data_IF_550330942030
#
_entry.id   IF_550330942030
#
_cell.length_a   1.000
_cell.length_b   1.000
_cell.length_c   1.000
_cell.angle_alpha   90.00
_cell.angle_beta   90.00
_cell.angle_gamma   90.00
#
_symmetry.space_group_name_H-M   'P 1'
#
loop_
_entity.id
_entity.type
_entity.pdbx_description
1 polymer ?
#
# COMPACT_ATOMS: atom_id res chain seq x y z
N UNK A 1 9.24 19.84 19.31
CA UNK A 1 8.51 18.96 18.63
C UNK A 1 8.40 18.24 17.08
N UNK A 2 9.48 18.41 16.29
CA UNK A 2 8.84 18.69 14.46
C UNK A 2 8.55 17.46 14.09
N UNK A 3 7.37 17.45 13.80
CA UNK A 3 6.49 16.63 13.00
C UNK A 3 7.30 16.14 11.80
N UNK A 4 7.85 14.94 11.48
CA UNK A 4 8.52 14.40 10.37
C UNK A 4 7.11 13.92 9.01
N UNK A 5 7.51 15.12 7.73
CA UNK A 5 6.45 15.00 7.19
C UNK A 5 6.50 13.59 6.16
N UNK A 6 6.07 12.28 6.39
CA UNK A 6 6.32 11.00 5.04
C UNK A 6 5.65 11.45 4.09
N UNK A 7 6.01 11.52 2.66
CA UNK A 7 5.56 11.04 1.34
C UNK A 7 5.16 9.93 1.50
N UNK A 8 3.73 9.55 1.46
CA UNK A 8 3.71 7.85 0.85
C UNK A 8 3.43 7.71 -0.36
N UNK A 9 4.21 6.89 -1.30
CA UNK A 9 3.99 6.45 -2.49
C UNK A 9 2.78 5.64 -2.87
N UNK A 10 1.84 6.44 -3.85
CA UNK A 10 0.62 5.28 -3.74
C UNK A 10 0.93 4.11 -4.85
N UNK A 11 1.50 4.16 -5.77
CA UNK A 11 2.23 2.96 -6.04
C UNK A 11 3.04 1.55 -5.54
N UNK A 12 3.42 2.20 -4.13
CA UNK A 12 3.75 1.37 -3.58
C UNK A 12 2.95 0.79 -2.64
N UNK A 13 1.78 1.52 -2.38
CA UNK A 13 0.53 0.99 -1.05
C UNK A 13 -0.15 0.21 -2.37
N UNK A 14 -0.15 0.78 -3.97
CA UNK A 14 -1.43 -0.07 -4.51
C UNK A 14 -0.51 -1.87 -4.57
N UNK A 15 1.19 -1.87 -4.77
CA UNK A 15 1.63 -2.84 -4.58
C UNK A 15 1.58 -4.25 -3.18
N UNK A 16 1.34 -2.94 -2.33
CA UNK A 16 0.72 -3.96 -0.66
C UNK A 16 -0.23 -4.32 -1.06
N UNK A 17 -1.69 -3.79 -1.85
CA UNK A 17 -2.69 -4.10 -1.46
C UNK A 17 -3.05 -5.05 -1.99
N UNK A 18 -2.18 -5.37 -3.56
CA UNK A 18 -2.72 -6.32 -4.41
C UNK A 18 -1.94 -7.40 -3.41
N UNK A 19 -0.75 -7.44 -3.19
CA UNK A 19 -0.10 -8.66 -2.47
C UNK A 19 -0.85 -9.39 -1.43
N UNK A 20 -1.26 -8.54 -0.18
CA UNK A 20 -2.08 -8.87 1.05
C UNK A 20 -3.27 -9.51 0.33
N UNK A 21 -4.15 -8.77 -0.70
CA UNK A 21 -5.47 -9.22 -0.99
C UNK A 21 -5.18 -10.89 -1.24
N UNK A 22 -4.11 -10.88 -2.11
CA UNK A 22 -4.19 -11.74 -2.89
C UNK A 22 -3.51 -12.91 -2.02
N UNK A 23 -2.74 -12.88 -0.75
CA UNK A 23 -2.29 -13.85 0.26
C UNK A 23 -3.83 -14.24 1.33
N UNK A 24 -4.12 -13.11 1.22
CA UNK A 24 -5.81 -13.24 2.62
C UNK A 24 -6.81 -14.21 1.43
N UNK A 25 -7.04 -13.69 0.55
CA UNK A 25 -7.75 -14.68 -0.23
C UNK A 25 -7.77 -16.25 -0.54
N UNK A 26 -6.41 -16.36 -1.40
CA UNK A 26 -5.42 -17.57 -0.93
C UNK A 26 -6.08 -18.64 0.34
N UNK A 27 -5.78 -17.72 1.33
CA UNK A 27 -6.49 -18.16 2.59
C UNK A 27 -7.77 -18.80 2.58
N UNK A 28 -8.62 -17.86 2.07
CA UNK A 28 -10.17 -17.45 2.47
C UNK A 28 -10.68 -16.50 3.24
N UNK A 29 -9.77 -15.87 3.62
CA UNK A 29 -10.43 -15.17 4.45
C UNK A 29 -11.07 -13.83 3.97
N UNK A 30 -11.65 -13.26 4.85
CA UNK A 30 -11.71 -11.96 4.34
C UNK A 30 -11.33 -10.76 5.01
N UNK A 31 -10.78 -9.86 4.10
CA UNK A 31 -9.89 -8.48 4.34
C UNK A 31 -11.34 -7.31 4.55
N UNK A 32 -11.23 -6.79 5.78
CA UNK A 32 -11.62 -5.34 5.68
C UNK A 32 -10.41 -4.42 5.85
N UNK A 33 -10.98 -3.07 5.47
CA UNK A 33 -9.84 -1.70 4.99
C UNK A 33 -8.95 -1.34 5.92
N UNK A 34 -9.56 -1.72 7.66
CA UNK A 34 -8.88 -1.26 8.93
C UNK A 34 -7.86 -2.26 8.76
N UNK A 35 -8.15 -3.44 8.82
CA UNK A 35 -7.05 -4.30 8.86
C UNK A 35 -5.75 -4.41 7.81
N UNK A 36 -5.95 -4.31 6.57
CA UNK A 36 -5.35 -4.05 5.68
C UNK A 36 -4.45 -2.66 5.90
N UNK A 37 -4.83 -1.56 6.68
CA UNK A 37 -4.62 -0.17 6.79
C UNK A 37 -3.41 -0.22 7.70
N UNK A 38 -3.49 -1.34 8.83
CA UNK A 38 -2.79 -1.60 9.82
C UNK A 38 -1.54 -2.16 9.30
N UNK A 39 -2.15 -3.62 8.34
CA UNK A 39 -0.78 -4.80 7.92
C UNK A 39 -0.05 -3.73 6.87
N UNK A 40 -0.30 -3.22 6.66
CA UNK A 40 0.51 -2.19 5.44
C UNK A 40 1.30 -1.01 6.33
N UNK A 41 0.84 -0.59 7.49
CA UNK A 41 1.49 0.01 7.98
C UNK A 41 1.15 1.93 8.06
N UNK A 42 0.15 2.17 7.08
CA UNK A 42 -0.01 3.72 6.52
C UNK A 42 -1.85 4.00 6.96
N UNK A 43 -1.80 5.30 6.49
CA UNK A 43 -3.52 5.58 7.14
C UNK A 43 -4.56 5.17 6.24
N UNK A 44 -5.37 4.50 6.97
CA UNK A 44 -6.75 3.95 6.12
C UNK A 44 -7.25 4.94 4.93
N UNK A 45 -7.35 6.34 4.91
CA UNK A 45 -7.59 6.98 4.01
C UNK A 45 -6.67 7.16 2.78
N UNK A 46 -5.60 7.32 2.99
CA UNK A 46 -4.58 6.78 1.65
C UNK A 46 -4.88 5.40 1.29
N UNK A 47 -4.97 4.11 1.77
CA UNK A 47 -5.81 3.28 1.28
C UNK A 47 -6.73 2.86 0.60
N UNK A 48 -7.74 3.81 1.85
CA UNK A 48 -9.04 3.56 0.59
C UNK A 48 -8.88 4.69 -0.68
N UNK A 49 -8.04 5.68 -0.51
CA UNK A 49 -7.82 6.00 -1.76
C UNK A 49 -7.66 5.23 -2.97
N UNK A 50 -6.54 4.28 -2.63
CA UNK A 50 -5.41 3.59 -3.70
C UNK A 50 -6.71 2.52 -4.10
N UNK A 51 -7.53 1.65 -3.07
CA UNK A 51 -8.36 0.54 -3.27
C UNK A 51 -9.05 1.33 -4.30
N UNK A 52 -9.74 2.71 -4.63
CA UNK A 52 -10.52 3.23 -5.37
C UNK A 52 -9.90 3.66 -6.50
N UNK A 53 -8.76 3.62 -6.61
CA UNK A 53 -7.94 3.72 -7.95
C UNK A 53 -8.41 2.14 -8.47
N UNK A 54 -7.50 1.34 -7.81
CA UNK A 54 -7.87 -0.27 -8.34
C UNK A 54 -9.17 -0.95 -8.53
N UNK A 55 -10.19 -0.39 -8.19
CA UNK A 55 -11.42 -0.64 -8.15
C UNK A 55 -11.95 0.37 -9.29
N UNK A 56 -11.62 1.26 -10.14
CA UNK A 56 -11.84 1.86 -11.18
C UNK A 56 -11.31 1.22 -12.28
N UNK A 57 -10.20 1.13 -11.96
CA UNK A 57 -8.67 0.12 -13.11
C UNK A 57 -9.14 -1.63 -13.34
N UNK A 58 -10.04 -1.41 -12.71
CA UNK A 58 -10.73 -2.94 -12.58
C UNK A 58 -10.15 -4.18 -11.89
N UNK A 59 -8.93 -3.86 -10.75
CA UNK A 59 -7.89 -4.81 -10.24
C UNK A 59 -8.82 -5.42 -9.14
N UNK A 60 -9.42 -4.55 -8.27
CA UNK A 60 -10.04 -4.51 -6.71
C UNK A 60 -11.20 -4.77 -7.31
N UNK A 61 -12.17 -5.41 -6.74
CA UNK A 61 -13.61 -5.69 -5.96
C UNK A 61 -13.84 -4.67 -4.55
N UNK A 62 -13.59 -3.24 -4.60
CA UNK A 62 -14.02 -2.64 -3.12
C UNK A 62 -14.81 -3.02 -2.27
N UNK A 63 -16.26 -3.12 -3.01
CA UNK A 63 -17.43 -3.96 -2.58
C UNK A 63 -16.82 -4.83 -1.47
N UNK A 64 -16.13 -6.04 -2.18
CA UNK A 64 -15.90 -7.43 -1.65
C UNK A 64 -14.56 -7.04 -0.85
N UNK A 65 -14.07 -6.52 -1.40
CA UNK A 65 -12.29 -6.45 -0.86
C UNK A 65 -11.44 -7.75 -1.24
N UNK A 66 -12.24 -8.03 -2.09
CA UNK A 66 -10.91 -9.41 -3.27
C UNK A 66 -10.91 -8.33 -4.40
N UNK A 67 -9.88 -9.44 -4.90
CA UNK A 67 -9.08 -9.35 -6.05
C UNK A 67 -10.06 -9.43 -7.35
N UNK A 68 -9.95 -8.79 -8.39
CA UNK A 68 -10.40 -9.38 -9.84
C UNK A 68 -9.21 -10.31 -10.31
N UNK A 69 -10.06 -11.56 -11.59
CA UNK A 69 -8.62 -11.45 -12.23
C UNK A 69 -7.35 -10.89 -12.50
N UNK A 70 -7.30 -9.72 -13.39
CA UNK A 70 -6.51 -8.91 -13.68
C UNK A 70 -5.79 -8.46 -12.59
N UNK A 71 -6.74 -8.60 -11.29
CA UNK A 71 -5.41 -8.09 -10.29
C UNK A 71 -4.86 -9.24 -9.56
N UNK A 72 -5.16 -10.30 -9.46
CA UNK A 72 -4.49 -11.76 -8.88
C UNK A 72 -3.35 -11.98 -9.94
N UNK A 73 -3.53 -11.66 -11.27
CA UNK A 73 -2.62 -11.71 -12.71
C UNK A 73 -1.36 -10.76 -11.80
N UNK A 74 -1.55 -9.57 -12.17
CA UNK A 74 -0.65 -9.02 -10.96
C UNK A 74 -0.04 -8.87 -10.10
N UNK A 75 -0.75 -9.40 -8.63
CA UNK A 75 -0.46 -9.77 -7.64
C UNK A 75 0.66 -10.88 -7.97
N UNK A 76 0.18 -11.77 -8.84
CA UNK A 76 1.28 -13.14 -9.26
C UNK A 76 2.08 -13.09 -9.47
N UNK A 77 2.28 -11.81 -10.63
CA UNK A 77 3.51 -11.21 -11.36
C UNK A 77 4.52 -10.43 -10.84
N UNK A 78 3.87 -10.04 -9.29
CA UNK A 78 4.66 -9.09 -8.48
C UNK A 78 5.25 -10.22 -7.28
N UNK A 79 5.66 -11.30 -7.46
CA UNK A 79 5.79 -12.16 -6.23
C UNK A 79 7.71 -11.67 -5.59
N UNK A 80 8.06 -11.61 -6.82
CA UNK A 80 9.70 -10.69 -6.34
C UNK A 80 9.68 -9.38 -6.05
N UNK A 81 9.07 -8.71 -5.63
CA UNK A 81 9.22 -7.05 -6.16
C UNK A 81 9.46 -6.31 -3.77
N UNK A 82 10.12 -6.97 -3.41
CA UNK A 82 10.67 -6.44 -2.63
C UNK A 82 10.54 -5.11 -2.50
N UNK A 83 9.71 -4.02 -1.33
CA UNK A 83 9.82 -2.60 -1.39
C UNK A 83 11.22 -1.90 -0.88
N UNK A 84 11.68 -1.12 -1.51
CA UNK A 84 13.21 -0.18 -1.10
C UNK A 84 12.60 0.19 0.43
N UNK A 85 13.53 0.20 0.77
CA UNK A 85 13.59 0.75 2.27
C UNK A 85 12.99 2.56 2.36
N UNK A 86 12.24 2.80 3.07
CA UNK A 86 11.67 4.27 3.16
C UNK A 86 13.15 5.39 3.07
N UNK A 87 13.48 6.26 2.07
CA UNK A 87 14.45 7.33 2.67
C UNK A 87 13.88 7.69 3.42
N UNK A 88 15.08 7.74 4.53
CA UNK A 88 15.18 8.76 5.49
C UNK A 88 16.02 10.21 4.71
N UNK A 89 15.25 11.16 4.26
CA UNK A 89 15.54 12.69 4.12
C UNK A 89 16.45 13.02 5.48
N UNK A 90 17.45 12.94 5.48
CA UNK A 90 18.82 13.28 6.21
C UNK A 90 19.18 14.63 5.99
N UNK A 91 18.16 15.61 6.23
CA UNK A 91 18.23 17.13 6.04
C UNK A 91 19.48 17.43 6.82
N UNK A 92 20.59 17.84 6.16
CA UNK A 92 21.92 18.16 6.51
C UNK A 92 21.90 19.44 7.52
N UNK A 93 22.50 18.88 8.84
CA UNK A 93 22.99 19.57 9.43
C UNK A 93 24.10 20.79 9.15
N UNK A 94 22.93 22.00 8.54
CA UNK A 94 23.43 23.30 8.15
C UNK A 94 22.90 24.50 8.59
N UNK A 95 22.56 24.70 9.75
CA UNK A 95 22.33 26.11 9.80
C UNK A 95 22.66 26.63 11.58
N UNK A 96 24.20 26.95 11.84
CA UNK A 96 24.48 27.62 12.79
C UNK A 96 26.06 27.28 13.29
N UNK A 97 26.75 27.82 12.61
CA UNK A 97 28.42 28.69 12.95
C UNK A 97 28.65 29.81 12.15
N UNK A 98 27.88 30.80 12.86
CA UNK A 98 28.13 31.89 13.00
C UNK A 98 27.33 32.89 14.07
#
# INVERSE_FOLDING_TARGET
MSSTHVHIDPKAVAAHVLRHLAREQARGRLVRLDDLACAIGVRRGDVRRVVAGLHAEGHVDAARMKLTMTGLALAAAMRDSKLREPRVTKRARQSRAA
#
